data_IF_205544381485
#
_entry.id   IF_205544381485
#
_cell.length_a   1.000
_cell.length_b   1.000
_cell.length_c   1.000
_cell.angle_alpha   90.00
_cell.angle_beta   90.00
_cell.angle_gamma   90.00
#
_symmetry.space_group_name_H-M   'P 1'
#
loop_
_entity.id
_entity.type
_entity.pdbx_description
1 polymer ?
#
# COMPACT_ATOMS: atom_id res chain seq x y z
N UNK A 1 38.70 -23.38 -24.30
CA UNK A 1 38.88 -22.64 -23.15
C UNK A 1 37.66 -23.33 -22.54
N UNK A 2 36.40 -24.03 -23.29
CA UNK A 2 35.36 -24.72 -22.52
C UNK A 2 35.59 -25.91 -21.87
N UNK A 3 36.94 -26.54 -22.08
CA UNK A 3 36.94 -27.44 -21.40
C UNK A 3 37.18 -27.73 -19.89
N UNK A 4 38.23 -26.38 -20.02
CA UNK A 4 38.88 -25.87 -18.27
C UNK A 4 37.88 -25.68 -17.68
N UNK A 5 36.85 -24.78 -18.41
CA UNK A 5 35.25 -24.55 -17.55
C UNK A 5 34.65 -25.47 -17.23
N UNK A 6 34.36 -26.37 -18.15
CA UNK A 6 33.70 -27.55 -17.47
C UNK A 6 34.08 -28.63 -16.42
N UNK A 7 35.29 -28.37 -16.55
CA UNK A 7 36.02 -29.18 -15.40
C UNK A 7 36.07 -28.20 -14.22
N UNK A 8 36.57 -27.17 -14.20
CA UNK A 8 36.10 -26.39 -13.40
C UNK A 8 34.85 -26.02 -12.60
N UNK A 9 33.78 -26.23 -13.53
CA UNK A 9 32.61 -26.29 -12.80
C UNK A 9 32.16 -28.04 -12.42
N UNK A 10 32.74 -28.82 -13.00
CA UNK A 10 32.56 -30.54 -12.33
C UNK A 10 33.02 -30.38 -10.89
N UNK A 11 34.18 -29.80 -10.69
CA UNK A 11 35.05 -30.04 -9.17
C UNK A 11 34.41 -28.43 -8.65
N UNK A 12 33.94 -27.39 -8.72
CA UNK A 12 33.36 -26.19 -8.14
C UNK A 12 32.12 -26.20 -8.04
N UNK A 13 31.01 -26.42 -9.05
CA UNK A 13 29.76 -26.97 -8.28
C UNK A 13 29.33 -27.37 -7.42
N UNK A 14 29.13 -26.32 -6.35
CA UNK A 14 28.56 -26.77 -4.94
C UNK A 14 27.22 -27.60 -5.73
N UNK A 15 27.44 -28.99 -4.82
CA UNK A 15 26.23 -29.49 -5.30
C UNK A 15 24.73 -28.62 -4.78
N UNK A 16 24.12 -29.10 -5.74
CA UNK A 16 22.10 -28.64 -5.61
C UNK A 16 21.79 -28.50 -3.94
N UNK A 17 22.61 -29.54 -3.47
CA UNK A 17 22.64 -29.89 -2.13
C UNK A 17 23.10 -28.73 -1.28
N UNK A 18 24.39 -28.43 -1.60
CA UNK A 18 25.07 -27.19 -0.82
C UNK A 18 24.46 -26.17 -0.73
N UNK A 19 23.91 -25.74 -2.26
CA UNK A 19 23.80 -24.42 -2.51
C UNK A 19 22.13 -24.43 -1.96
N UNK A 20 21.15 -25.29 -1.85
CA UNK A 20 19.99 -25.67 -1.02
C UNK A 20 20.85 -25.27 0.70
N UNK A 21 21.08 -26.38 1.13
CA UNK A 21 21.77 -25.66 2.89
C UNK A 21 21.99 -24.24 2.85
N UNK A 22 23.27 -23.70 1.65
CA UNK A 22 23.52 -22.58 2.21
C UNK A 22 22.19 -21.34 2.23
N UNK A 23 21.31 -21.70 0.80
CA UNK A 23 20.26 -20.85 0.81
C UNK A 23 18.86 -20.59 2.31
N UNK A 24 19.04 -21.97 2.60
CA UNK A 24 18.56 -22.30 4.09
C UNK A 24 19.63 -21.46 5.03
N UNK A 25 20.60 -21.82 5.14
CA UNK A 25 21.11 -21.12 6.43
C UNK A 25 21.56 -20.06 6.86
N UNK A 26 21.37 -19.33 4.92
CA UNK A 26 21.59 -17.86 5.12
C UNK A 26 20.36 -17.16 5.54
N UNK A 27 19.20 -17.57 5.53
CA UNK A 27 17.68 -17.11 5.54
C UNK A 27 17.39 -17.97 7.57
N UNK A 28 18.02 -18.96 7.63
CA UNK A 28 17.73 -18.96 8.90
C UNK A 28 18.43 -18.33 9.97
N UNK A 29 19.75 -17.68 9.67
CA UNK A 29 20.71 -16.84 9.90
C UNK A 29 20.13 -15.55 10.67
N UNK A 30 19.37 -14.96 9.60
CA UNK A 30 18.46 -13.56 9.74
C UNK A 30 17.92 -13.37 11.26
N UNK A 31 18.78 -11.88 11.21
CA UNK A 31 18.18 -11.15 12.81
C UNK A 31 18.71 -9.74 11.82
N UNK A 32 17.85 -8.60 12.74
CA UNK A 32 17.72 -7.23 12.61
C UNK A 32 18.81 -6.28 13.47
N UNK A 33 20.27 -6.32 12.99
CA UNK A 33 21.22 -5.91 13.16
C UNK A 33 20.37 -4.34 14.32
N UNK A 34 20.73 -3.63 15.30
CA UNK A 34 20.14 -2.60 16.15
C UNK A 34 20.14 -1.09 15.26
N UNK A 35 21.44 -1.13 14.08
CA UNK A 35 21.63 -0.06 13.52
C UNK A 35 20.85 -0.37 11.94
N UNK A 36 20.39 -1.04 11.62
CA UNK A 36 19.36 -1.50 10.57
C UNK A 36 17.93 -1.41 10.01
N UNK A 37 17.37 -0.48 9.66
CA UNK A 37 16.04 0.14 9.45
C UNK A 37 15.12 -1.40 9.54
N UNK A 38 13.96 -1.34 9.79
CA UNK A 38 12.57 -2.47 9.85
C UNK A 38 12.58 -2.56 8.64
N UNK A 39 12.27 -1.25 7.34
CA UNK A 39 12.22 -1.63 6.11
C UNK A 39 13.19 -2.25 5.13
N UNK A 40 15.08 -2.31 5.90
CA UNK A 40 15.88 -2.65 5.33
C UNK A 40 16.07 -4.25 5.63
N UNK A 41 15.20 -4.25 6.86
CA UNK A 41 15.60 -6.17 7.26
C UNK A 41 14.36 -6.61 6.33
N UNK A 42 13.27 -6.20 6.62
CA UNK A 42 12.08 -6.25 5.82
C UNK A 42 12.42 -6.84 4.20
N UNK A 43 13.47 -6.22 3.40
CA UNK A 43 13.71 -6.20 1.90
C UNK A 43 14.71 -7.35 2.23
N UNK A 44 15.60 -7.16 3.50
CA UNK A 44 16.79 -8.58 3.04
C UNK A 44 15.96 -9.73 3.30
N UNK A 45 15.27 -9.86 4.39
CA UNK A 45 14.45 -11.24 4.70
C UNK A 45 13.35 -11.58 3.65
N UNK A 46 13.19 -11.01 2.80
CA UNK A 46 12.16 -11.01 1.39
C UNK A 46 13.03 -11.48 0.25
N UNK A 47 13.99 -10.80 0.51
CA UNK A 47 15.24 -11.35 -0.58
C UNK A 47 15.87 -12.51 -0.46
N UNK A 48 16.50 -13.16 1.25
CA UNK A 48 16.70 -14.61 1.64
C UNK A 48 15.54 -15.82 1.69
N UNK A 49 14.49 -15.11 1.58
CA UNK A 49 12.91 -16.06 1.86
C UNK A 49 13.02 -16.47 0.01
N UNK A 50 13.18 -15.70 -1.13
CA UNK A 50 12.61 -16.12 -1.93
C UNK A 50 13.84 -16.80 -3.03
N UNK A 51 15.05 -16.81 -2.23
CA UNK A 51 16.27 -17.98 -2.30
C UNK A 51 15.77 -19.09 -2.17
N UNK A 52 15.28 -18.77 -0.74
CA UNK A 52 14.93 -20.77 -0.52
C UNK A 52 13.57 -21.16 -1.52
N UNK A 53 12.69 -19.72 -2.31
CA UNK A 53 11.90 -20.27 -2.83
C UNK A 53 12.24 -21.06 -4.56
N UNK A 54 13.36 -19.95 -4.88
CA UNK A 54 13.89 -20.54 -5.86
C UNK A 54 14.12 -22.38 -5.71
N UNK A 55 14.28 -22.78 -4.65
CA UNK A 55 14.81 -24.65 -4.48
C UNK A 55 13.88 -25.09 -4.38
N UNK A 56 12.23 -24.44 -4.03
CA UNK A 56 11.18 -24.94 -4.07
C UNK A 56 10.86 -25.34 -2.56
N UNK A 57 11.41 -24.87 -1.54
CA UNK A 57 11.70 -24.72 -0.01
C UNK A 57 10.80 -23.31 0.20
N UNK A 58 9.60 -24.04 0.58
CA UNK A 58 8.08 -22.98 0.91
C UNK A 58 7.81 -23.20 2.26
N UNK A 59 7.97 -22.34 3.09
CA UNK A 59 7.12 -22.35 4.29
C UNK A 59 5.95 -22.33 4.85
N UNK A 60 5.43 -22.27 5.38
CA UNK A 60 4.07 -22.49 5.72
C UNK A 60 4.01 -20.54 6.37
N UNK A 61 3.00 -19.85 5.57
CA UNK A 61 2.78 -18.18 5.92
C UNK A 61 2.97 -18.07 7.53
N UNK A 62 2.19 -18.98 8.26
CA UNK A 62 2.59 -18.51 9.69
C UNK A 62 3.85 -18.64 10.34
N UNK A 63 4.92 -19.88 10.11
CA UNK A 63 6.58 -19.92 10.03
C UNK A 63 6.76 -18.86 9.60
N UNK A 64 6.39 -18.28 8.90
CA UNK A 64 7.32 -17.22 7.65
C UNK A 64 6.93 -16.11 8.49
N UNK A 65 5.91 -15.74 9.38
CA UNK A 65 5.43 -14.54 9.48
C UNK A 65 6.11 -14.22 11.46
N UNK A 66 5.87 -15.73 12.11
CA UNK A 66 6.37 -16.02 13.34
C UNK A 66 8.44 -15.51 13.19
N UNK A 67 8.69 -15.88 12.40
CA UNK A 67 10.14 -16.13 11.99
C UNK A 67 10.54 -13.95 11.75
N UNK A 68 9.95 -13.82 10.97
CA UNK A 68 9.83 -12.36 10.71
C UNK A 68 9.75 -11.36 12.05
N UNK A 69 8.78 -11.73 12.69
CA UNK A 69 8.42 -11.47 14.09
C UNK A 69 9.76 -11.41 15.12
N UNK A 70 10.31 -12.69 15.41
CA UNK A 70 11.71 -12.99 16.62
C UNK A 70 12.72 -12.42 15.89
N UNK A 71 12.76 -12.41 14.20
CA UNK A 71 14.09 -12.45 14.01
C UNK A 71 14.03 -10.40 13.60
N UNK A 72 13.17 -9.83 14.25
CA UNK A 72 13.06 -8.10 13.74
C UNK A 72 13.76 -7.79 14.82
N UNK A 73 14.15 -8.15 16.05
CA UNK A 73 14.69 -7.23 17.21
C UNK A 73 13.46 -6.54 17.55
N UNK A 74 12.51 -7.05 18.10
CA UNK A 74 11.27 -6.40 18.94
C UNK A 74 11.08 -6.69 19.92
N UNK A 75 11.29 -5.37 20.94
CA UNK A 75 10.59 -5.70 22.31
C UNK A 75 9.30 -6.44 22.72
N UNK A 76 9.22 -7.34 24.07
CA UNK A 76 8.00 -8.29 23.90
C UNK A 76 6.48 -7.40 23.49
N UNK A 77 6.48 -6.13 23.96
CA UNK A 77 5.53 -4.87 24.11
C UNK A 77 5.00 -5.27 22.72
N UNK A 78 6.13 -4.47 21.69
CA UNK A 78 5.88 -4.35 20.15
C UNK A 78 5.64 -5.40 19.85
N UNK A 79 6.12 -6.89 19.99
CA UNK A 79 5.81 -8.30 19.78
C UNK A 79 4.11 -8.54 19.94
N UNK A 80 3.59 -7.95 20.99
CA UNK A 80 2.42 -8.42 21.15
C UNK A 80 1.75 -7.17 20.71
N UNK A 81 2.20 -5.59 20.46
CA UNK A 81 1.22 -5.27 19.68
C UNK A 81 1.16 -5.79 18.34
N UNK A 82 2.31 -6.06 17.64
CA UNK A 82 2.01 -6.59 16.17
C UNK A 82 1.12 -8.22 15.85
N UNK A 83 0.72 -9.10 17.14
CA UNK A 83 0.18 -9.87 17.33
C UNK A 83 -0.84 -9.39 17.46
N UNK A 84 -1.76 -8.53 18.27
CA UNK A 84 -2.70 -7.96 18.35
C UNK A 84 -3.44 -7.40 17.27
N UNK A 85 -2.80 -6.42 16.51
CA UNK A 85 -2.99 -6.10 15.13
C UNK A 85 -3.49 -6.76 14.23
N UNK A 86 -2.98 -8.07 14.02
CA UNK A 86 -3.13 -9.06 12.80
C UNK A 86 -3.95 -10.38 13.08
N UNK A 87 -5.44 -10.10 12.83
CA UNK A 87 -6.61 -10.87 12.70
C UNK A 87 -6.09 -12.30 12.15
N UNK A 88 -5.42 -12.05 11.13
CA UNK A 88 -4.27 -13.49 10.69
C UNK A 88 -3.14 -13.38 11.08
N UNK A 89 -2.07 -14.18 10.92
CA UNK A 89 -0.72 -14.10 11.09
C UNK A 89 -0.23 -14.52 10.08
N UNK A 90 0.30 -13.60 8.53
CA UNK A 90 0.40 -13.81 7.54
C UNK A 90 1.80 -12.68 7.15
N UNK A 91 2.49 -13.03 6.38
CA UNK A 91 3.79 -12.37 6.16
C UNK A 91 2.82 -11.09 5.28
N UNK A 92 1.71 -11.42 4.32
CA UNK A 92 1.44 -9.82 4.10
C UNK A 92 0.99 -8.99 4.92
N UNK A 93 0.22 -9.78 5.74
CA UNK A 93 -0.18 -8.94 7.09
C UNK A 93 0.52 -7.61 7.73
N UNK A 94 1.71 -8.33 7.97
CA UNK A 94 3.01 -7.19 8.44
C UNK A 94 3.26 -6.03 7.49
N UNK A 95 2.88 -6.67 5.95
CA UNK A 95 3.60 -4.92 5.05
C UNK A 95 2.26 -4.87 4.25
N UNK A 96 1.40 -3.68 4.98
CA UNK A 96 0.23 -2.97 4.08
C UNK A 96 0.28 -1.90 4.08
N UNK A 97 -0.54 -1.32 3.40
CA UNK A 97 -0.61 0.06 3.19
C UNK A 97 -2.33 0.68 3.47
N UNK A 98 -2.48 1.60 4.13
CA UNK A 98 -4.07 1.43 4.46
C UNK A 98 -4.78 2.42 3.54
N UNK A 99 -5.83 2.30 3.11
CA UNK A 99 -6.38 3.12 2.66
C UNK A 99 -7.69 3.38 3.01
N UNK A 100 -7.58 4.83 3.02
CA UNK A 100 -8.98 5.33 4.13
C UNK A 100 -9.70 6.82 3.84
N UNK A 101 -10.79 7.12 4.06
CA UNK A 101 -11.17 8.41 3.12
C UNK A 101 -11.51 9.37 4.61
N UNK A 102 -11.33 10.68 4.06
CA UNK A 102 -11.58 11.68 4.99
C UNK A 102 -12.99 11.46 5.89
N UNK A 103 -12.84 12.11 6.88
CA UNK A 103 -14.37 12.29 7.83
C UNK A 103 -15.34 12.97 6.81
N UNK A 104 -15.34 13.92 6.04
CA UNK A 104 -16.40 14.55 5.26
C UNK A 104 -16.16 14.54 3.76
N UNK A 105 -17.00 14.67 2.56
CA UNK A 105 -17.13 14.87 1.53
C UNK A 105 -16.08 16.14 1.18
N UNK A 106 -15.66 16.73 0.07
CA UNK A 106 -15.01 17.74 -0.23
C UNK A 106 -15.29 17.84 -1.42
N UNK A 107 -15.53 20.09 -1.93
CA UNK A 107 -15.50 20.46 -3.44
C UNK A 107 -14.64 20.10 -3.64
N UNK A 108 -14.25 20.42 -4.87
CA UNK A 108 -13.27 20.72 -5.39
C UNK A 108 -11.69 21.87 -5.40
N UNK A 109 -12.42 22.35 -4.36
CA UNK A 109 -11.61 23.56 -3.27
C UNK A 109 -11.10 23.21 -2.21
N UNK A 110 -10.14 22.18 -2.12
CA UNK A 110 -9.76 21.77 -1.16
C UNK A 110 -8.23 22.27 -0.48
N UNK A 111 -8.05 23.86 -0.59
CA UNK A 111 -7.27 24.59 -0.86
C UNK A 111 -5.66 24.28 -1.62
N UNK A 112 -6.01 23.35 -2.77
CA UNK A 112 -4.84 23.16 -3.27
C UNK A 112 -4.91 21.65 -2.88
N UNK A 113 -3.33 20.92 -3.27
CA UNK A 113 -3.16 19.34 -2.48
C UNK A 113 -2.24 19.24 -1.26
N UNK A 114 -1.89 21.24 -1.11
CA UNK A 114 -1.20 20.91 0.35
C UNK A 114 -2.39 20.69 1.47
N UNK A 115 -4.00 21.45 1.15
CA UNK A 115 -5.14 21.40 2.05
C UNK A 115 -5.22 19.74 2.09
N UNK A 116 -5.72 18.99 0.82
CA UNK A 116 -6.09 17.64 0.83
C UNK A 116 -4.73 17.00 1.50
N UNK A 117 -3.52 17.01 1.37
CA UNK A 117 -2.82 16.31 2.55
C UNK A 117 -2.56 16.45 3.93
N UNK A 118 -2.86 17.84 4.00
CA UNK A 118 -2.98 18.70 5.67
C UNK A 118 -4.10 17.93 5.98
N UNK A 119 -5.54 17.44 5.59
CA UNK A 119 -6.20 17.10 5.93
C UNK A 119 -6.38 15.14 6.32
N UNK A 120 -5.79 14.90 5.34
CA UNK A 120 -5.08 13.05 5.57
C UNK A 120 -4.39 13.00 6.78
N UNK A 121 -3.53 13.89 6.64
CA UNK A 121 -2.77 14.22 8.12
C UNK A 121 -3.38 14.17 9.47
N UNK A 122 -3.80 15.69 9.52
CA UNK A 122 -4.77 15.25 10.69
C UNK A 122 -5.38 14.60 11.18
N UNK A 123 -6.63 13.74 10.30
CA UNK A 123 -7.53 13.07 10.93
C UNK A 123 -6.51 11.76 10.74
N UNK A 124 -5.79 11.57 10.34
CA UNK A 124 -5.05 9.68 10.67
C UNK A 124 -4.42 10.15 12.42
N UNK A 125 -3.93 10.76 12.54
CA UNK A 125 -3.17 11.53 13.44
C UNK A 125 -4.12 11.26 15.03
N UNK A 126 -5.54 12.29 14.52
CA UNK A 126 -6.40 12.30 15.53
C UNK A 126 -7.45 10.32 15.73
N UNK A 127 -7.02 9.62 15.08
CA UNK A 127 -7.34 8.38 15.36
C UNK A 127 -5.76 7.33 15.86
N UNK A 128 -4.62 8.12 16.17
CA UNK A 128 -3.51 7.21 16.56
C UNK A 128 -2.87 6.55 15.47
N UNK A 129 -3.16 6.97 13.94
CA UNK A 129 -2.88 5.94 13.16
C UNK A 129 -1.18 6.89 13.10
N UNK A 130 -0.23 5.87 12.86
CA UNK A 130 1.32 6.17 13.06
C UNK A 130 2.03 6.64 12.09
N UNK A 131 1.47 6.12 10.45
CA UNK A 131 1.91 6.04 9.33
C UNK A 131 1.41 7.67 8.24
N UNK A 132 2.43 7.57 7.33
CA UNK A 132 2.31 8.84 6.79
C UNK A 132 1.19 8.98 5.39
N UNK A 133 -0.36 9.16 5.89
CA UNK A 133 -1.19 9.55 4.69
C UNK A 133 -1.24 10.61 4.02
N UNK A 134 -1.46 10.56 2.54
CA UNK A 134 -1.32 11.69 1.90
C UNK A 134 -2.82 11.54 0.61
N UNK A 135 -3.46 12.47 0.13
CA UNK A 135 -4.58 12.37 -0.43
C UNK A 135 -4.48 11.40 -1.68
N UNK A 136 -5.42 10.60 -1.88
CA UNK A 136 -5.52 10.19 -3.32
C UNK A 136 -5.78 10.95 -4.55
N UNK A 137 -5.06 11.64 -4.48
CA UNK A 137 -4.79 12.51 -6.31
C UNK A 137 -3.86 13.14 -6.75
N UNK A 138 -3.91 13.41 -7.85
CA UNK A 138 -3.29 14.15 -8.67
C UNK A 138 -2.95 15.38 -8.48
N UNK A 139 -2.07 16.05 -8.82
CA UNK A 139 -2.18 17.07 -8.88
C UNK A 139 -0.67 17.98 -9.99
N UNK A 140 -0.96 19.22 -10.03
CA UNK A 140 0.24 19.92 -10.80
C UNK A 140 2.14 19.21 -11.15
N UNK A 141 2.45 18.64 -9.75
CA UNK A 141 3.43 18.06 -10.00
C UNK A 141 3.57 16.61 -9.68
N UNK A 142 2.83 15.86 -9.09
CA UNK A 142 2.61 14.74 -8.85
C UNK A 142 1.55 14.15 -9.42
N UNK A 143 1.40 12.64 -10.30
CA UNK A 143 0.86 11.74 -10.58
C UNK A 143 0.44 10.74 -9.42
N UNK A 144 -1.02 10.86 -9.43
CA UNK A 144 -1.21 9.52 -8.75
C UNK A 144 -0.37 8.44 -7.93
N UNK A 145 -0.46 7.59 -8.85
CA UNK A 145 0.43 6.65 -9.30
C UNK A 145 2.26 6.48 -8.12
N UNK A 146 2.38 7.93 -8.29
CA UNK A 146 3.73 8.44 -7.80
C UNK A 146 3.55 8.77 -6.00
N UNK A 147 2.32 8.33 -5.64
CA UNK A 147 2.26 9.10 -3.87
C UNK A 147 2.85 7.64 -3.09
N UNK A 148 2.39 6.84 -3.68
CA UNK A 148 3.45 5.60 -3.31
C UNK A 148 4.68 5.25 -3.69
N UNK A 149 5.42 5.04 -2.58
CA UNK A 149 6.97 5.11 -2.79
C UNK A 149 7.63 3.25 -3.64
N UNK A 150 8.15 3.49 -4.37
CA UNK A 150 8.55 2.47 -5.89
C UNK A 150 9.00 1.52 -5.11
N UNK A 151 9.36 0.85 -3.86
CA UNK A 151 9.35 -0.01 -2.79
C UNK A 151 8.02 -1.11 -2.73
N UNK A 152 7.23 -0.30 -2.47
CA UNK A 152 5.78 -0.76 -1.70
C UNK A 152 4.78 -0.50 -2.83
N UNK A 153 4.97 -0.93 -4.27
CA UNK A 153 4.06 -0.11 -4.70
C UNK A 153 3.57 -1.86 -5.52
N UNK A 154 4.53 -2.99 -5.20
CA UNK A 154 4.35 -4.11 -5.52
C UNK A 154 4.81 -5.12 -4.61
N UNK A 155 3.62 -6.72 -4.43
CA UNK A 155 3.59 -7.12 -3.01
C UNK A 155 3.04 -6.33 -1.50
N UNK A 156 2.16 -5.16 -1.61
CA UNK A 156 1.86 -4.94 -0.81
C UNK A 156 0.69 -4.79 -0.63
N UNK A 157 -0.39 -5.18 0.04
CA UNK A 157 -1.70 -5.38 0.23
C UNK A 157 -2.02 -3.93 0.51
N UNK A 158 -3.21 -3.48 -0.36
CA UNK A 158 -4.04 -2.17 0.19
C UNK A 158 -5.40 -2.76 0.93
N UNK A 159 -5.27 -2.27 2.16
CA UNK A 159 -6.23 -2.19 3.19
C UNK A 159 -7.45 -1.15 3.26
N UNK A 160 -8.03 -1.34 4.02
CA UNK A 160 -9.13 -0.57 4.86
C UNK A 160 -8.62 -0.28 6.49
N UNK A 161 -9.61 0.89 6.75
CA UNK A 161 -9.34 0.74 8.44
C UNK A 161 -9.79 -0.27 9.23
N UNK A 162 -9.95 -1.32 8.78
CA UNK A 162 -10.54 -2.65 9.15
C UNK A 162 -9.90 -3.89 9.06
N UNK A 163 -8.51 -3.36 8.39
CA UNK A 163 -7.33 -4.39 7.78
C UNK A 163 -8.44 -5.79 7.11
N UNK A 164 -9.46 -5.11 5.89
CA UNK A 164 -9.70 -5.71 5.13
C UNK A 164 -9.13 -5.52 4.20
N UNK A 165 -8.55 -6.48 2.90
CA UNK A 165 -7.54 -5.82 2.28
C UNK A 165 -8.87 -5.62 0.71
N UNK A 166 -8.48 -4.54 -0.06
CA UNK A 166 -9.18 -4.07 -0.70
C UNK A 166 -8.63 -4.43 -2.41
N UNK A 167 -7.35 -3.95 -2.34
CA UNK A 167 -6.66 -4.72 -3.54
C UNK A 167 -5.19 -5.20 -3.68
N UNK A 168 -4.94 -6.16 -4.25
CA UNK A 168 -3.67 -6.76 -3.47
C UNK A 168 -2.82 -5.98 -3.58
N UNK A 169 -2.49 -5.19 -4.44
CA UNK A 169 -0.75 -4.24 -4.36
C UNK A 169 -1.55 -2.70 -5.11
N UNK A 170 -0.49 -1.60 -4.85
CA UNK A 170 -0.64 -0.67 -5.57
C UNK A 170 -1.19 -0.62 -7.00
N UNK A 171 -0.06 -1.60 -7.45
CA UNK A 171 0.43 -1.61 -8.99
C UNK A 171 -1.14 -2.22 -9.53
N UNK A 172 -2.29 -3.11 -8.46
CA UNK A 172 -3.04 -3.93 -9.54
C UNK A 172 -4.56 -2.50 -9.79
N UNK A 173 -4.09 -1.25 -9.18
CA UNK A 173 -5.50 -0.33 -8.68
C UNK A 173 -5.20 0.56 -10.59
N UNK A 174 -4.04 0.37 -11.19
CA UNK A 174 -3.80 1.25 -12.33
C UNK A 174 -3.63 0.34 -13.63
N UNK A 175 -3.83 -1.42 -12.58
CA UNK A 175 -3.78 -2.40 -14.25
C UNK A 175 -5.42 -2.88 -14.64
N UNK A 176 -5.24 -3.05 -16.20
CA UNK A 176 -6.96 -3.42 -16.90
C UNK A 176 -7.23 -4.50 -16.33
N UNK A 177 -6.39 -5.69 -15.95
CA UNK A 177 -7.34 -6.61 -15.34
C UNK A 177 -7.81 -6.78 -14.02
N UNK A 178 -7.26 -5.83 -12.78
CA UNK A 178 -6.78 -6.11 -11.53
C UNK A 178 -7.35 -5.11 -10.77
N UNK A 179 -7.92 -4.04 -11.62
CA UNK A 179 -8.38 -2.53 -10.55
C UNK A 179 -9.69 -2.88 -10.29
N UNK A 180 -10.49 -3.73 -9.87
CA UNK A 180 -11.57 -4.16 -9.32
C UNK A 180 -11.75 -4.27 -7.80
N UNK A 181 -11.89 -3.25 -7.22
CA UNK A 181 -11.74 -3.88 -5.59
C UNK A 181 -12.35 -4.98 -5.24
N UNK A 182 -11.67 -5.97 -4.34
CA UNK A 182 -12.52 -6.73 -3.66
C UNK A 182 -14.01 -6.86 -3.47
N UNK A 183 -14.91 -7.76 -3.59
CA UNK A 183 -16.27 -7.87 -3.74
C UNK A 183 -16.19 -8.06 -1.97
N UNK A 184 -17.56 -7.72 -1.50
CA UNK A 184 -17.91 -7.76 0.27
C UNK A 184 -16.97 -6.90 1.18
N UNK A 185 -16.12 -6.20 0.64
CA UNK A 185 -15.37 -5.11 1.31
C UNK A 185 -15.69 -3.87 1.08
N UNK A 186 -15.51 -2.95 1.89
CA UNK A 186 -16.18 -1.45 2.04
C UNK A 186 -14.98 -0.14 2.53
N UNK A 187 -14.92 0.69 2.21
CA UNK A 187 -14.05 1.62 2.74
C UNK A 187 -15.04 2.76 4.01
N UNK A 188 -13.88 3.00 4.87
CA UNK A 188 -13.94 3.87 6.08
C UNK A 188 -13.38 4.73 6.19
N UNK A 189 -14.12 5.74 6.88
CA UNK A 189 -13.56 7.23 7.19
C UNK A 189 -12.67 6.88 8.28
N UNK A 190 -11.98 8.00 8.74
CA UNK A 190 -10.39 7.80 9.90
C UNK A 190 -11.78 7.39 11.19
N UNK A 191 -12.78 8.59 11.19
CA UNK A 191 -13.52 8.13 12.41
C UNK A 191 -14.29 6.71 12.21
N UNK A 192 -14.31 6.05 11.42
CA UNK A 192 -14.92 4.63 11.58
C UNK A 192 -16.17 4.33 10.84
N UNK A 193 -16.57 5.16 9.90
CA UNK A 193 -18.18 5.23 9.31
C UNK A 193 -17.56 4.54 8.02
N UNK A 194 -18.98 3.68 7.79
CA UNK A 194 -19.04 2.98 6.55
C UNK A 194 -19.55 3.73 5.22
N UNK A 195 -18.58 4.27 4.48
CA UNK A 195 -18.87 5.45 3.50
C UNK A 195 -20.01 5.07 2.29
N UNK A 196 -19.84 3.83 2.70
CA UNK A 196 -20.79 3.35 1.31
C UNK A 196 -22.47 3.44 1.72
N UNK A 197 -22.39 3.24 2.88
CA UNK A 197 -23.90 2.81 3.75
C UNK A 197 -24.04 4.42 4.51
N UNK A 198 -23.66 4.85 5.24
CA UNK A 198 -23.40 6.52 5.84
C UNK A 198 -23.61 7.67 4.92
N UNK A 199 -24.90 8.06 5.16
CA UNK A 199 -25.63 9.31 4.56
C UNK A 199 -24.80 10.47 4.60
N UNK A 200 -23.43 10.74 5.03
CA UNK A 200 -23.29 12.07 5.30
C UNK A 200 -22.68 12.13 3.85
N UNK A 201 -22.21 10.54 3.21
CA UNK A 201 -21.77 10.94 1.48
C UNK A 201 -22.70 10.22 0.66
N UNK A 202 -23.79 11.22 0.53
CA UNK A 202 -25.01 10.92 -0.27
C UNK A 202 -24.89 10.49 -1.45
N UNK A 203 -23.42 10.91 -1.88
CA UNK A 203 -23.16 10.72 -3.52
C UNK A 203 -21.52 9.94 -3.23
N UNK A 204 -21.84 8.34 -3.67
CA UNK A 204 -20.44 7.68 -3.72
C UNK A 204 -19.79 7.61 -4.49
N UNK A 205 -19.25 9.03 -4.87
CA UNK A 205 -18.35 9.42 -5.84
C UNK A 205 -16.60 9.52 -4.93
N UNK A 206 -15.47 9.12 -5.80
CA UNK A 206 -14.01 9.33 -5.28
C UNK A 206 -13.75 10.62 -6.32
N UNK A 207 -13.03 11.83 -5.76
CA UNK A 207 -12.02 12.67 -6.79
C UNK A 207 -10.54 11.98 -6.96
N UNK A 208 -10.14 11.75 -8.15
CA UNK A 208 -8.95 11.36 -7.80
C UNK A 208 -8.30 12.34 -9.35
N UNK A 209 -8.59 13.16 -10.18
CA UNK A 209 -7.94 14.06 -11.11
C UNK A 209 -7.04 13.14 -12.18
N UNK A 210 -7.28 11.54 -12.49
CA UNK A 210 -5.99 11.11 -12.96
C UNK A 210 -6.89 10.48 -13.96
N UNK A 211 -5.55 9.80 -14.89
CA UNK A 211 -6.18 8.57 -15.85
C UNK A 211 -6.04 7.47 -15.24
N UNK A 212 -6.81 6.49 -16.25
CA UNK A 212 -6.57 5.21 -15.52
C UNK A 212 -5.48 4.40 -15.44
N UNK A 213 -4.54 5.10 -15.55
CA UNK A 213 -3.33 4.80 -15.01
C UNK A 213 -2.02 5.37 -14.12
N UNK A 214 -2.91 6.46 -13.75
CA UNK A 214 -2.63 7.07 -12.17
C UNK A 214 -1.85 8.77 -13.00
N UNK A 215 -2.27 9.14 -14.18
CA UNK A 215 -1.19 9.85 -14.41
C UNK A 215 -2.34 11.16 -14.32
N UNK A 216 -1.96 12.30 -13.98
CA UNK A 216 -1.98 13.54 -13.79
C UNK A 216 -3.01 14.34 -15.23
N UNK A 217 -4.20 14.26 -15.09
CA UNK A 217 -5.05 15.61 -16.14
C UNK A 217 -5.10 16.53 -15.81
N UNK A 218 -4.64 17.45 -16.25
CA UNK A 218 -4.28 18.72 -16.44
C UNK A 218 -5.22 19.80 -16.02
N UNK A 219 -6.33 19.42 -17.53
CA UNK A 219 -7.52 19.67 -17.52
C UNK A 219 -8.85 19.69 -16.36
N UNK A 220 -8.79 18.39 -15.35
CA UNK A 220 -9.76 17.28 -15.19
C UNK A 220 -9.46 17.46 -13.53
N UNK A 221 -8.54 18.43 -12.61
CA UNK A 221 -8.14 18.06 -11.27
C UNK A 221 -8.85 19.55 -10.67
N UNK A 222 -9.55 20.07 -10.94
CA UNK A 222 -10.36 21.23 -9.72
C UNK A 222 -9.44 22.56 -10.44
N UNK A 223 -8.49 22.80 -11.13
CA UNK A 223 -7.51 23.86 -11.24
C UNK A 223 -6.56 23.49 -9.94
N UNK A 224 -5.94 22.26 -9.82
CA UNK A 224 -5.06 21.63 -8.88
C UNK A 224 -5.83 21.64 -7.32
N UNK A 225 -7.11 21.06 -7.28
CA UNK A 225 -7.63 21.50 -6.26
C UNK A 225 -7.92 22.48 -5.56
N UNK A 226 -7.93 23.81 -6.54
CA UNK A 226 -8.12 25.28 -5.91
C UNK A 226 -9.63 25.70 -6.47
N UNK A 227 -10.27 24.83 -7.36
CA UNK A 227 -11.70 25.79 -7.89
C UNK A 227 -13.11 24.56 -7.07
N UNK A 228 -14.04 25.51 -6.82
CA UNK A 228 -15.05 24.76 -6.39
C UNK A 228 -16.49 24.99 -7.06
N UNK A 229 -15.93 26.05 -8.02
CA UNK A 229 -17.05 26.62 -9.17
C UNK A 229 -17.98 25.33 -10.28
N UNK A 230 -18.67 25.56 -10.43
CA UNK A 230 -19.57 24.65 -11.23
C UNK A 230 -19.60 24.04 -12.73
N UNK A 231 -18.83 25.54 -13.08
CA UNK A 231 -17.89 25.12 -14.27
C UNK A 231 -16.78 24.84 -14.58
N UNK A 232 -16.06 24.67 -13.58
CA UNK A 232 -14.90 24.18 -13.40
C UNK A 232 -15.13 22.17 -13.35
N UNK A 233 -13.99 21.42 -14.08
CA UNK A 233 -14.37 20.14 -14.03
C UNK A 233 -12.89 19.34 -13.08
N UNK A 234 -13.27 18.00 -12.08
CA UNK A 234 -12.30 17.18 -12.22
C UNK A 234 -12.80 15.66 -12.44
N UNK A 235 -11.51 14.89 -12.71
CA UNK A 235 -12.46 13.15 -12.78
C UNK A 235 -12.75 12.78 -11.01
N UNK A 236 -14.09 12.42 -11.23
CA UNK A 236 -14.35 11.35 -10.18
C UNK A 236 -14.69 9.70 -10.79
N UNK A 237 -14.31 8.92 -9.90
CA UNK A 237 -15.16 7.66 -9.69
C UNK A 237 -16.33 7.12 -9.12
N UNK A 238 -17.39 6.21 -9.65
CA UNK A 238 -18.41 6.13 -8.69
C UNK A 238 -17.75 4.61 -8.23
N UNK A 239 -18.06 4.51 -6.75
CA UNK A 239 -17.62 3.32 -5.50
C UNK A 239 -18.97 2.13 -6.31
N UNK A 240 -19.84 2.57 -7.13
CA UNK A 240 -20.61 1.42 -7.79
C UNK A 240 -20.08 0.69 -8.40
N UNK A 241 -19.31 1.00 -9.12
CA UNK A 241 -18.59 0.47 -10.48
C UNK A 241 -17.36 -0.77 -9.74
N UNK A 242 -17.22 -0.81 -8.49
CA UNK A 242 -15.84 -1.23 -7.59
C UNK A 242 -14.66 -0.81 -7.81
N UNK A 243 -14.51 0.13 -9.10
CA UNK A 243 -13.47 0.68 -9.70
C UNK A 243 -13.11 2.43 -8.88
N UNK A 244 -11.73 2.47 -8.96
CA UNK A 244 -11.56 4.03 -8.11
C UNK A 244 -11.38 4.98 -9.60
N UNK A 245 -11.04 4.52 -10.43
CA UNK A 245 -10.38 5.36 -11.50
C UNK A 245 -11.06 5.63 -12.75
N UNK A 246 -12.48 5.50 -12.68
CA UNK A 246 -13.81 5.85 -13.63
C UNK A 246 -12.92 7.03 -14.38
N UNK A 247 -13.57 7.17 -15.35
CA UNK A 247 -13.12 8.49 -16.25
C UNK A 247 -14.42 9.12 -16.39
N UNK A 248 -15.02 9.69 -15.17
CA UNK A 248 -15.87 10.79 -14.99
C UNK A 248 -15.77 11.94 -14.70
N UNK A 249 -16.19 13.46 -15.80
CA UNK A 249 -15.91 14.07 -15.34
C UNK A 249 -16.95 14.71 -14.86
N UNK A 250 -16.69 15.72 -13.51
CA UNK A 250 -17.93 15.97 -12.47
C UNK A 250 -17.49 17.88 -12.37
N UNK A 251 -18.76 18.44 -12.19
CA UNK A 251 -18.58 19.31 -11.60
C UNK A 251 -17.13 19.62 -10.22
N UNK A 252 -16.65 20.72 -9.88
CA UNK A 252 -16.20 20.92 -9.25
C UNK A 252 -16.68 21.24 -7.71
N UNK A 253 -17.93 21.97 -8.50
CA UNK A 253 -18.96 22.28 -7.31
C UNK A 253 -19.38 20.48 -6.12
N UNK A 254 -19.55 20.00 -6.77
CA UNK A 254 -19.82 18.17 -6.11
C UNK A 254 -19.09 17.82 -5.20
N UNK A 255 -19.56 17.38 -4.04
CA UNK A 255 -19.06 17.17 -2.85
C UNK A 255 -18.72 15.79 -2.60
N UNK A 256 -18.27 15.18 -3.16
CA UNK A 256 -17.16 13.91 -2.94
C UNK A 256 -16.45 12.66 -2.14
N UNK A 257 -16.68 12.01 -1.89
CA UNK A 257 -15.25 11.34 -1.20
C UNK A 257 -14.18 11.54 -2.04
N UNK A 258 -12.84 12.07 -0.82
CA UNK A 258 -11.30 12.40 -0.81
C UNK A 258 -10.87 10.60 0.31
N UNK A 259 -9.87 10.21 -0.46
CA UNK A 259 -9.51 8.65 -0.26
C UNK A 259 -7.90 9.45 0.46
N UNK A 260 -7.59 8.38 1.38
CA UNK A 260 -5.91 9.07 1.81
C UNK A 260 -5.50 7.49 1.96
N UNK A 261 -4.02 7.39 0.97
CA UNK A 261 -3.80 6.28 1.24
C UNK A 261 -2.41 6.81 1.96
N UNK A 262 -1.71 5.12 2.60
CA UNK A 262 -0.17 5.72 3.71
C UNK A 262 0.44 5.58 2.56
N UNK A 263 1.08 6.43 2.25
CA UNK A 263 2.55 6.36 1.15
C UNK A 263 3.65 5.95 1.22
N UNK A 264 3.90 5.13 2.62
CA UNK A 264 5.68 3.52 2.59
C UNK A 264 4.92 3.01 3.41
N UNK A 265 4.80 1.40 3.76
CA UNK A 265 4.75 1.35 4.76
C UNK A 265 5.63 1.32 5.67
N UNK A 266 5.21 1.68 7.15
CA UNK A 266 6.44 2.61 8.17
C UNK A 266 6.06 1.02 9.46
N UNK A 267 7.16 0.46 9.29
CA UNK A 267 7.14 -0.26 10.80
C UNK A 267 6.68 0.40 12.12
N UNK A 268 6.84 -0.25 13.03
CA UNK A 268 6.15 0.49 14.26
C UNK A 268 7.39 0.86 14.41
N UNK A 269 7.88 2.14 14.81
CA UNK A 269 9.15 2.51 15.24
C UNK A 269 9.17 2.26 16.71
N UNK A 270 10.55 1.80 17.29
CA UNK A 270 11.33 1.81 18.73
C UNK A 270 10.49 2.22 19.74
#
# INVERSE_FOLDING_TARGET
MSVLLNKLDSVFLKEEKDRQYEAYTEFDRIDRRGDTSMMDYIIEFERRYNKLRKFKMELPDAVLAFKLLDTAGLNVKDKQLALTACSTVSFDNMKSLHLVALNAPQTGNMRGIRGADFLCFQQARAVGLKGTFRAFLSSKLQDLYTIVRRSDRNGVPIMNLKNQVLFSSWESIFSEDSNKMRENVSLYSFDGRDILRDSAWPEKMVWHGSSKKGHRQMDHYCETWRAGEHAVTGLASSLQSGRLLQQMPSSCSGSYIVLCIENAFTSPSK
#
